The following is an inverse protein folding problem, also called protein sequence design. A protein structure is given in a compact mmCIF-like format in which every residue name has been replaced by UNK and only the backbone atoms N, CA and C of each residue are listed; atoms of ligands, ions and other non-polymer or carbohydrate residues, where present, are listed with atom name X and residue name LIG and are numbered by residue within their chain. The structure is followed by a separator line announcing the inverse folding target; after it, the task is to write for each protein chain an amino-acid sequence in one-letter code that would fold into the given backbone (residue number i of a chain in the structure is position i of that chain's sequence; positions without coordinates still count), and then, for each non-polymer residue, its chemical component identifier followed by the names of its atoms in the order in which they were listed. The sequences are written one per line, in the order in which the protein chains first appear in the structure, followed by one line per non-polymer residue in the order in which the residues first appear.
data_IF_567572428690
#
_entry.id   IF_567572428690
#
_cell.length_a   1.000
_cell.length_b   1.000
_cell.length_c   1.000
_cell.angle_alpha   90.00
_cell.angle_beta   90.00
_cell.angle_gamma   90.00
#
_symmetry.space_group_name_H-M   'P 1'
#
loop_
_entity.id
_entity.type
_entity.pdbx_description
1 polymer ?
#
# COMPACT_ATOMS: atom_id res chain seq x y z
N UNK A 1 29.86 -11.63 13.77
CA UNK A 1 28.13 -11.43 13.27
C UNK A 1 27.81 -9.96 13.86
N UNK A 2 28.08 -9.18 13.09
CA UNK A 2 27.68 -8.02 13.34
C UNK A 2 25.90 -8.01 12.98
N UNK A 3 25.30 -6.86 13.87
CA UNK A 3 23.72 -6.62 13.95
C UNK A 3 23.44 -5.80 12.78
N UNK A 4 23.17 -5.97 11.74
CA UNK A 4 22.56 -5.50 11.12
C UNK A 4 21.16 -5.26 11.56
N UNK A 5 20.79 -5.25 12.28
CA UNK A 5 19.30 -5.10 12.44
C UNK A 5 18.79 -3.79 11.86
N UNK A 6 17.84 -3.79 11.03
CA UNK A 6 17.56 -2.99 10.01
C UNK A 6 16.78 -1.41 10.57
N UNK A 7 17.76 -0.51 10.42
CA UNK A 7 17.28 0.99 10.42
C UNK A 7 15.55 0.96 9.73
N UNK A 8 14.72 0.04 9.59
CA UNK A 8 13.40 0.52 9.00
C UNK A 8 12.17 1.04 9.73
N UNK A 9 12.43 0.96 11.06
CA UNK A 9 11.44 0.92 12.03
C UNK A 9 11.26 2.62 12.27
N UNK A 10 11.26 3.66 11.58
CA UNK A 10 10.62 5.02 11.38
C UNK A 10 10.21 5.17 10.27
N UNK A 11 8.70 4.94 10.07
CA UNK A 11 8.34 4.88 9.02
C UNK A 11 8.47 6.39 8.29
N UNK A 12 8.61 6.13 6.88
CA UNK A 12 9.29 7.74 6.95
C UNK A 12 7.18 7.99 6.30
N UNK A 13 6.80 9.42 7.24
CA UNK A 13 6.03 10.01 7.01
C UNK A 13 5.74 10.77 5.86
N UNK A 14 6.54 11.84 5.51
CA UNK A 14 6.77 12.48 4.26
C UNK A 14 8.19 12.39 3.59
N UNK A 15 8.32 12.83 2.91
CA UNK A 15 9.75 13.63 2.09
C UNK A 15 9.27 14.85 1.30
N UNK A 16 10.17 16.10 1.35
CA UNK A 16 9.99 17.24 0.84
C UNK A 16 11.31 17.03 -0.68
N UNK A 17 10.06 17.29 -1.76
CA UNK A 17 10.49 16.63 -3.33
C UNK A 17 11.16 18.22 -3.44
N UNK A 18 11.01 19.22 -3.25
CA UNK A 18 11.49 20.53 -3.52
C UNK A 18 11.22 21.39 -2.67
N UNK A 19 11.99 22.62 -2.97
CA UNK A 19 12.37 23.92 -1.31
C UNK A 19 12.39 23.90 -0.24
N UNK A 20 12.45 24.32 0.49
CA UNK A 20 13.08 24.81 1.45
C UNK A 20 12.15 25.25 2.84
N UNK A 21 10.99 24.51 3.12
CA UNK A 21 10.08 25.17 4.25
C UNK A 21 10.77 25.47 5.44
N UNK A 22 10.14 26.33 6.20
CA UNK A 22 10.45 26.04 7.55
C UNK A 22 9.95 25.01 8.27
N UNK A 23 10.25 24.94 9.09
CA UNK A 23 9.61 23.53 10.67
C UNK A 23 8.43 24.15 10.93
N UNK A 24 7.98 25.31 10.30
CA UNK A 24 6.33 25.82 11.33
C UNK A 24 5.69 25.61 9.34
N UNK A 25 6.16 25.72 8.71
CA UNK A 25 5.11 25.55 7.22
C UNK A 25 5.11 23.49 7.58
N UNK A 26 5.99 23.21 8.21
CA UNK A 26 6.28 21.74 7.62
C UNK A 26 5.19 20.82 8.59
N UNK A 27 5.09 21.49 10.08
CA UNK A 27 4.31 21.07 10.84
C UNK A 27 3.05 21.55 10.48
N UNK A 28 2.71 22.77 10.45
CA UNK A 28 1.54 22.91 9.66
C UNK A 28 1.02 22.19 8.28
N UNK A 29 1.78 21.46 7.79
CA UNK A 29 1.23 20.41 6.48
C UNK A 29 0.99 19.01 7.18
N UNK A 30 2.40 18.62 8.30
CA UNK A 30 1.38 17.48 9.40
C UNK A 30 0.32 17.68 9.96
N UNK A 31 0.29 18.83 10.25
CA UNK A 31 -0.75 18.67 10.95
C UNK A 31 -2.72 18.81 10.37
N UNK A 32 -2.81 19.15 9.07
CA UNK A 32 -3.62 19.42 8.52
C UNK A 32 -3.95 18.11 7.59
N UNK A 33 -2.31 16.95 6.61
CA UNK A 33 -2.63 15.73 6.76
C UNK A 33 -3.23 15.20 7.82
N UNK A 34 -2.58 15.25 8.73
CA UNK A 34 -3.20 14.38 9.81
C UNK A 34 -4.88 14.41 10.45
N UNK A 35 -5.36 15.77 10.37
CA UNK A 35 -6.42 15.62 10.40
C UNK A 35 -7.26 15.19 9.35
N UNK A 36 -7.03 15.13 7.99
CA UNK A 36 -7.50 15.21 7.18
C UNK A 36 -7.64 13.48 6.95
N UNK A 37 -6.48 13.04 7.41
CA UNK A 37 -6.00 11.38 7.90
C UNK A 37 -7.47 10.90 8.98
N UNK A 38 -7.73 11.34 9.85
CA UNK A 38 -8.12 10.86 10.77
C UNK A 38 -9.15 10.70 10.43
N UNK A 39 -10.21 11.91 9.56
CA UNK A 39 -11.46 12.09 9.24
C UNK A 39 -11.55 11.35 8.37
N UNK A 40 -11.02 10.77 7.59
CA UNK A 40 -11.03 9.84 6.47
C UNK A 40 -10.92 8.23 7.12
N UNK A 41 -10.26 8.12 7.92
CA UNK A 41 -10.19 6.83 8.97
C UNK A 41 -11.16 6.65 9.93
N UNK A 42 -11.72 7.77 10.55
CA UNK A 42 -13.36 7.74 10.90
C UNK A 42 -14.41 7.56 10.23
N UNK A 43 -14.44 8.25 8.95
CA UNK A 43 -15.66 7.71 7.82
C UNK A 43 -15.20 6.82 7.43
N UNK A 44 -14.65 5.90 6.84
CA UNK A 44 -13.69 4.34 6.78
C UNK A 44 -15.02 3.31 6.47
N UNK A 45 -15.71 2.75 5.88
CA UNK A 45 -16.42 1.91 6.37
C UNK A 45 -16.09 0.56 5.54
N UNK A 46 -14.65 0.37 5.05
CA UNK A 46 -13.89 -0.69 4.58
C UNK A 46 -13.15 -1.11 5.89
N UNK A 47 -13.20 -2.81 5.80
CA UNK A 47 -12.03 -2.99 6.81
C UNK A 47 -10.70 -3.15 6.93
N UNK A 48 -10.10 -2.76 7.27
CA UNK A 48 -8.29 -2.33 7.33
C UNK A 48 -7.52 -3.54 6.70
N UNK A 49 -8.12 -4.91 7.30
CA UNK A 49 -8.14 -6.20 6.39
C UNK A 49 -9.03 -6.13 5.44
N UNK A 50 -9.01 -6.56 4.14
CA UNK A 50 -9.76 -7.02 3.11
C UNK A 50 -9.83 -8.45 3.35
N UNK A 51 -11.46 -9.13 3.87
CA UNK A 51 -11.10 -10.80 3.85
C UNK A 51 -11.30 -11.04 2.41
N UNK A 52 -10.84 -12.31 1.94
CA UNK A 52 -10.82 -13.05 0.80
C UNK A 52 -12.00 -12.83 0.35
N UNK A 53 -11.99 -12.35 -1.28
CA UNK A 53 -13.19 -11.99 -1.76
C UNK A 53 -13.92 -13.68 -2.11
N UNK A 54 -15.08 -13.26 -2.64
CA UNK A 54 -15.71 -14.71 -2.88
C UNK A 54 -15.14 -14.98 -4.26
N UNK A 55 -14.75 -14.38 -4.79
CA UNK A 55 -14.33 -14.71 -5.88
C UNK A 55 -12.87 -15.68 -5.88
N UNK A 56 -12.28 -15.06 -5.09
CA UNK A 56 -10.75 -15.57 -4.71
C UNK A 56 -11.11 -16.66 -3.86
N UNK A 57 -11.84 -17.09 -3.19
CA UNK A 57 -12.42 -18.51 -2.41
C UNK A 57 -13.30 -19.09 -3.84
N UNK A 58 -13.79 -18.90 -4.56
CA UNK A 58 -14.40 -19.64 -6.05
C UNK A 58 -13.57 -20.40 -6.78
N UNK A 59 -12.43 -19.17 -7.19
CA UNK A 59 -11.17 -19.67 -8.01
C UNK A 59 -10.79 -21.02 -7.40
N UNK A 60 -11.80 -22.07 -7.40
CA UNK A 60 -11.07 -23.16 -7.95
C UNK A 60 -11.21 -23.97 -9.47
N UNK A 61 -10.32 -24.17 -9.94
CA UNK A 61 -9.90 -24.50 -11.35
C UNK A 61 -9.63 -23.05 -12.14
N UNK A 62 -9.37 -21.56 -11.70
CA UNK A 62 -8.35 -21.02 -12.47
C UNK A 62 -7.51 -21.22 -12.53
N UNK A 63 -7.12 -22.12 -13.48
CA UNK A 63 -5.58 -22.66 -13.52
C UNK A 63 -4.53 -21.25 -13.52
N UNK A 64 -3.04 -21.56 -13.33
CA UNK A 64 -2.05 -20.83 -13.23
C UNK A 64 -2.22 -19.56 -13.83
N UNK A 65 -1.95 -18.61 -13.57
CA UNK A 65 -1.86 -17.34 -14.06
C UNK A 65 -1.10 -17.44 -15.77
N UNK A 66 -2.09 -16.74 -16.99
CA UNK A 66 -1.86 -17.03 -17.98
C UNK A 66 -0.40 -16.83 -18.71
N UNK A 67 0.34 -18.31 -19.14
CA UNK A 67 1.77 -17.80 -19.31
C UNK A 67 2.04 -17.05 -20.60
N UNK A 68 2.04 -15.51 -20.38
CA UNK A 68 2.39 -14.44 -20.90
C UNK A 68 3.38 -14.81 -22.05
N UNK A 69 4.69 -15.05 -21.64
CA UNK A 69 5.62 -15.51 -22.61
C UNK A 69 5.22 -16.96 -23.62
N UNK A 70 4.61 -17.74 -23.41
CA UNK A 70 4.08 -18.85 -24.40
C UNK A 70 2.98 -18.54 -25.56
N UNK A 71 2.44 -17.45 -25.89
CA UNK A 71 2.00 -16.50 -26.56
C UNK A 71 0.07 -17.11 -26.39
N UNK A 72 -0.29 -17.05 -27.38
CA UNK A 72 -1.97 -16.94 -27.95
C UNK A 72 -2.14 -19.03 -27.98
N UNK A 73 -1.09 -19.45 -28.48
CA UNK A 73 -1.31 -21.14 -28.93
C UNK A 73 -1.38 -22.06 -27.82
N UNK A 74 -0.60 -21.50 -26.49
CA UNK A 74 -0.63 -22.07 -25.20
C UNK A 74 -1.63 -22.77 -24.45
N UNK A 75 -2.68 -21.91 -24.58
CA UNK A 75 -4.21 -22.37 -24.05
C UNK A 75 -4.76 -23.49 -23.97
N UNK A 76 -4.58 -24.62 -23.38
CA UNK A 76 -5.01 -25.87 -22.92
C UNK A 76 -6.23 -26.65 -22.43
N UNK A 77 -7.14 -25.56 -21.80
CA UNK A 77 -7.88 -25.36 -20.88
C UNK A 77 -7.65 -25.17 -19.50
#
# INVERSE_FOLDING_TARGET
MSDTASDDSLATVARVVRGAPTPEELAAAVVVVSEAFARETADATAPEDAPRSRWELSARGLRSPLNRDAGWHGFTG
#
